data_IF_757235905301
#
_entry.id   IF_757235905301
#
_cell.length_a   1.000
_cell.length_b   1.000
_cell.length_c   1.000
_cell.angle_alpha   90.00
_cell.angle_beta   90.00
_cell.angle_gamma   90.00
#
_symmetry.space_group_name_H-M   'P 1'
#
loop_
_entity.id
_entity.type
_entity.pdbx_description
1 polymer ?
#
# COMPACT_ATOMS: atom_id res chain seq x y z
N UNK A 1 -3.01 -52.27 39.98
CA UNK A 1 -3.68 -52.05 39.00
C UNK A 1 -3.31 -50.52 38.40
N UNK A 2 -2.20 -51.20 37.28
CA UNK A 2 -2.22 -50.81 36.10
C UNK A 2 -3.15 -50.67 35.25
N UNK A 3 -3.03 -49.48 34.71
CA UNK A 3 -3.26 -49.38 33.17
C UNK A 3 -2.68 -47.79 32.63
N UNK A 4 -1.87 -48.69 31.68
CA UNK A 4 -0.89 -47.87 30.82
C UNK A 4 -1.76 -47.48 29.60
N UNK A 5 -2.31 -46.80 29.03
CA UNK A 5 -2.62 -46.42 27.74
C UNK A 5 -1.46 -45.68 26.39
N UNK A 6 -0.99 -46.54 25.70
CA UNK A 6 -0.44 -46.36 24.64
C UNK A 6 -1.22 -45.92 23.36
N UNK A 7 -1.34 -44.52 23.06
CA UNK A 7 -2.03 -44.78 21.99
C UNK A 7 -0.32 -44.51 20.63
N UNK A 8 -0.34 -46.08 19.95
CA UNK A 8 0.49 -46.05 18.86
C UNK A 8 -0.20 -45.30 17.84
N UNK A 9 0.57 -43.75 17.63
CA UNK A 9 -0.10 -43.33 16.50
C UNK A 9 0.67 -43.75 14.85
N UNK A 10 -0.01 -44.30 14.37
CA UNK A 10 0.60 -45.25 13.19
C UNK A 10 0.40 -44.46 11.84
N UNK A 11 1.71 -43.89 11.54
CA UNK A 11 1.93 -42.93 10.45
C UNK A 11 1.60 -43.21 9.22
N UNK A 12 0.42 -42.72 8.71
CA UNK A 12 0.21 -42.86 6.90
C UNK A 12 0.99 -42.51 6.00
N UNK A 13 1.04 -43.36 5.07
CA UNK A 13 2.17 -42.99 3.99
C UNK A 13 1.74 -42.49 3.26
N UNK A 14 2.83 -41.51 2.84
CA UNK A 14 2.07 -40.49 1.69
C UNK A 14 2.51 -41.00 0.39
N UNK A 15 1.41 -40.76 -1.07
CA UNK A 15 1.27 -41.09 -1.53
C UNK A 15 2.76 -40.67 -2.94
N UNK A 16 3.49 -41.30 -3.48
CA UNK A 16 4.48 -40.79 -4.06
C UNK A 16 3.77 -40.72 -5.86
N UNK A 17 3.68 -39.70 -5.81
CA UNK A 17 3.10 -39.08 -7.29
C UNK A 17 3.98 -39.04 -8.11
N UNK A 18 3.83 -40.37 -9.40
CA UNK A 18 4.86 -40.44 -10.24
C UNK A 18 4.97 -39.53 -11.52
N UNK A 19 6.13 -39.24 -12.35
CA UNK A 19 6.74 -38.37 -12.71
C UNK A 19 6.01 -39.03 -14.13
N UNK A 20 5.26 -38.02 -14.87
CA UNK A 20 4.92 -37.93 -16.59
C UNK A 20 5.49 -37.16 -17.02
N UNK A 21 6.56 -37.86 -17.22
CA UNK A 21 7.60 -37.35 -18.05
C UNK A 21 6.30 -37.59 -19.90
N UNK A 22 5.29 -35.97 -20.55
CA UNK A 22 5.06 -35.98 -21.54
C UNK A 22 5.51 -35.18 -22.61
N UNK A 23 6.11 -35.78 -23.65
CA UNK A 23 5.78 -34.98 -24.86
C UNK A 23 7.26 -33.69 -25.12
N UNK A 24 8.19 -34.18 -26.22
CA UNK A 24 8.75 -33.18 -27.56
C UNK A 24 7.75 -33.16 -28.16
N UNK A 25 6.77 -32.02 -27.78
CA UNK A 25 6.25 -31.52 -29.33
C UNK A 25 6.26 -30.32 -29.98
N UNK A 26 6.99 -30.47 -30.51
CA UNK A 26 6.57 -28.67 -31.56
C UNK A 26 7.24 -27.38 -31.14
N UNK A 27 8.77 -27.01 -31.39
CA UNK A 27 8.95 -25.75 -31.54
C UNK A 27 8.04 -24.69 -32.30
N UNK A 28 7.45 -23.25 -31.53
CA UNK A 28 7.32 -22.57 -32.67
C UNK A 28 8.08 -22.44 -33.58
N UNK A 29 7.54 -22.06 -34.94
CA UNK A 29 7.75 -21.22 -36.42
C UNK A 29 7.76 -20.18 -35.73
N UNK A 30 9.08 -19.56 -36.08
CA UNK A 30 9.12 -17.49 -35.93
C UNK A 30 8.62 -17.06 -37.13
N UNK A 31 7.85 -16.54 -37.10
CA UNK A 31 6.83 -15.29 -38.31
C UNK A 31 8.55 -14.84 -39.07
N UNK A 32 8.27 -14.31 -40.07
CA UNK A 32 8.91 -13.84 -41.04
C UNK A 32 9.39 -12.23 -40.55
N UNK A 33 10.63 -12.01 -40.24
CA UNK A 33 11.11 -10.82 -39.95
C UNK A 33 10.96 -9.83 -40.78
N UNK A 34 9.86 -8.91 -40.82
CA UNK A 34 9.38 -7.81 -41.71
C UNK A 34 10.70 -6.75 -41.16
N UNK A 35 11.07 -6.68 -42.23
CA UNK A 35 11.98 -5.60 -42.93
C UNK A 35 11.43 -4.42 -42.71
N UNK A 36 11.34 -3.51 -41.92
CA UNK A 36 10.65 -2.28 -42.03
C UNK A 36 11.64 -0.98 -42.30
N UNK A 37 10.91 -0.72 -43.41
CA UNK A 37 12.18 0.41 -44.33
C UNK A 37 12.36 1.68 -43.59
N UNK A 38 13.23 2.21 -43.55
CA UNK A 38 13.72 3.83 -42.95
C UNK A 38 12.33 4.47 -43.45
N UNK A 39 11.41 4.79 -42.80
CA UNK A 39 10.65 5.49 -43.39
C UNK A 39 11.37 7.24 -43.15
N UNK A 40 11.52 7.85 -44.18
CA UNK A 40 12.08 9.14 -44.32
C UNK A 40 11.58 9.92 -42.54
N UNK A 41 12.77 10.76 -42.07
CA UNK A 41 12.80 11.50 -40.99
C UNK A 41 11.87 12.88 -41.52
N UNK A 42 10.39 13.05 -41.16
CA UNK A 42 10.16 14.94 -41.15
C UNK A 42 11.10 15.79 -40.59
N UNK A 43 11.81 16.42 -41.24
CA UNK A 43 12.43 17.57 -41.25
C UNK A 43 11.41 18.91 -40.34
N UNK A 44 12.42 18.80 -38.84
CA UNK A 44 11.71 19.60 -37.68
C UNK A 44 11.77 21.14 -38.75
N UNK A 45 11.11 22.33 -38.55
CA UNK A 45 11.43 23.07 -39.22
C UNK A 45 12.26 23.80 -38.10
N UNK A 46 13.46 24.99 -37.87
CA UNK A 46 14.40 25.14 -36.87
C UNK A 46 13.40 26.39 -36.01
N UNK A 47 13.68 25.77 -34.78
CA UNK A 47 12.86 26.40 -33.69
C UNK A 47 13.82 27.68 -33.36
N UNK A 48 13.36 28.97 -34.00
CA UNK A 48 14.35 30.56 -33.57
C UNK A 48 13.97 30.55 -32.26
N UNK A 49 15.42 30.41 -31.56
CA UNK A 49 14.78 31.38 -30.19
C UNK A 49 14.52 32.69 -29.98
N UNK A 50 13.54 32.74 -29.49
CA UNK A 50 13.12 34.05 -29.38
C UNK A 50 13.29 34.24 -27.74
N UNK A 51 14.48 35.34 -27.90
CA UNK A 51 15.30 36.32 -27.22
C UNK A 51 13.89 36.85 -26.06
N UNK A 52 13.52 36.66 -24.96
CA UNK A 52 12.61 37.03 -23.95
C UNK A 52 13.77 37.93 -23.12
N UNK A 53 13.64 39.22 -23.18
CA UNK A 53 14.01 40.26 -22.76
C UNK A 53 14.30 39.80 -21.29
N UNK A 54 15.55 40.33 -20.62
CA UNK A 54 15.44 40.23 -19.23
C UNK A 54 15.12 41.74 -18.83
N UNK A 55 14.07 41.91 -18.08
CA UNK A 55 13.58 43.11 -17.21
C UNK A 55 14.45 42.79 -15.78
N UNK A 56 15.47 43.94 -15.34
CA UNK A 56 15.66 44.02 -13.97
C UNK A 56 14.89 43.81 -12.93
N UNK A 57 14.64 43.20 -11.95
CA UNK A 57 13.24 43.57 -11.13
C UNK A 57 14.45 43.56 -9.72
N UNK A 58 15.48 44.76 -9.46
CA UNK A 58 16.31 45.40 -8.63
C UNK A 58 15.28 45.55 -7.42
N UNK A 59 15.05 44.64 -6.43
CA UNK A 59 14.05 44.93 -5.10
C UNK A 59 14.83 44.47 -4.13
N UNK A 60 14.96 45.42 -3.09
CA UNK A 60 15.97 45.46 -1.70
C UNK A 60 15.11 44.33 -1.00
N UNK A 61 16.12 43.28 -0.68
CA UNK A 61 15.61 42.62 0.60
C UNK A 61 14.82 43.74 2.16
N UNK A 62 13.96 43.58 2.30
CA UNK A 62 13.53 43.97 3.85
C UNK A 62 14.54 43.41 4.51
N UNK A 63 15.17 44.37 5.38
CA UNK A 63 16.32 43.98 6.46
C UNK A 63 15.03 43.25 7.61
N UNK A 64 14.64 41.86 8.25
CA UNK A 64 14.24 41.49 9.18
C UNK A 64 15.53 42.16 10.19
N UNK A 65 14.89 42.40 11.47
CA UNK A 65 15.62 42.41 12.85
C UNK A 65 15.15 41.55 13.76
N UNK A 66 16.52 40.54 14.26
CA UNK A 66 15.96 39.66 14.50
C UNK A 66 16.52 39.72 16.04
N UNK A 67 14.91 39.65 16.14
CA UNK A 67 14.87 40.01 18.31
C UNK A 67 13.75 38.87 18.46
N UNK A 68 14.00 38.00 18.96
CA UNK A 68 13.41 37.34 19.80
C UNK A 68 14.25 36.22 21.10
N UNK A 69 13.70 36.21 22.17
CA UNK A 69 15.08 36.06 23.31
C UNK A 69 15.02 34.72 23.69
N UNK A 70 16.25 34.13 23.82
CA UNK A 70 16.46 33.13 24.06
C UNK A 70 15.83 32.87 25.52
N UNK A 71 14.42 31.63 25.40
CA UNK A 71 14.03 31.19 26.68
C UNK A 71 14.94 29.26 26.55
N UNK A 72 16.10 29.31 27.27
CA UNK A 72 16.37 28.31 27.94
C UNK A 72 15.71 27.91 29.08
N UNK A 73 15.12 26.51 29.23
CA UNK A 73 14.81 26.08 30.33
C UNK A 73 14.49 24.20 29.92
N UNK A 74 15.73 23.77 30.61
CA UNK A 74 15.67 22.05 30.75
C UNK A 74 15.13 21.67 31.66
N UNK A 75 14.68 20.04 31.34
CA UNK A 75 14.61 19.12 32.30
C UNK A 75 14.53 17.64 31.90
N UNK A 76 16.13 17.46 31.32
CA UNK A 76 15.92 16.53 32.71
C UNK A 76 15.75 15.56 33.71
N UNK A 77 15.35 14.25 32.98
CA UNK A 77 15.93 13.49 33.81
C UNK A 77 13.66 12.44 34.17
N UNK A 78 14.01 11.28 33.25
CA UNK A 78 13.47 10.39 34.31
C UNK A 78 14.12 9.18 33.06
N UNK A 79 14.70 8.17 33.60
CA UNK A 79 15.02 6.85 33.71
C UNK A 79 14.17 6.24 34.66
N UNK A 80 13.54 5.21 34.83
CA UNK A 80 12.84 4.59 35.31
C UNK A 80 12.27 3.06 34.81
N UNK A 81 13.02 2.23 34.69
CA UNK A 81 13.14 1.01 35.59
C UNK A 81 12.27 0.29 35.34
N UNK A 82 12.77 -1.17 34.11
CA UNK A 82 11.98 -2.43 34.30
C UNK A 82 10.60 -3.46 35.05
N UNK A 83 9.96 -4.04 35.12
CA UNK A 83 9.67 -5.32 35.55
C UNK A 83 8.17 -4.62 36.54
N UNK A 84 6.86 -5.34 35.80
CA UNK A 84 5.90 -6.00 35.94
C UNK A 84 5.44 -7.56 35.12
N UNK A 85 5.92 -8.49 35.34
CA UNK A 85 5.14 -9.54 34.51
C UNK A 85 3.77 -9.93 35.21
N UNK A 86 2.87 -9.96 34.65
CA UNK A 86 2.15 -10.02 35.35
C UNK A 86 1.75 -11.24 35.05
N UNK A 87 1.51 -12.56 35.49
CA UNK A 87 1.26 -13.69 34.96
C UNK A 87 -0.28 -13.61 34.68
N UNK A 88 -0.37 -14.37 33.84
CA UNK A 88 -2.13 -14.68 33.21
C UNK A 88 -2.29 -16.08 33.56
N UNK A 89 -3.04 -15.88 34.57
CA UNK A 89 -3.71 -17.07 35.35
C UNK A 89 -4.83 -17.70 34.08
N UNK A 90 -4.11 -19.10 34.07
CA UNK A 90 -4.87 -19.56 32.58
C UNK A 90 -5.89 -20.72 33.45
N UNK A 91 -7.13 -19.78 33.74
CA UNK A 91 -8.29 -19.86 34.61
C UNK A 91 -9.47 -19.68 33.85
N UNK A 92 -10.08 -21.12 33.43
CA UNK A 92 -11.54 -21.58 33.62
C UNK A 92 -12.37 -20.42 32.08
N UNK A 93 -13.01 -21.24 31.32
CA UNK A 93 -14.65 -21.02 30.74
C UNK A 93 -14.75 -20.24 29.98
N UNK A 94 -14.56 -20.06 28.22
CA UNK A 94 -15.37 -19.42 27.64
C UNK A 94 -17.06 -19.20 27.65
N UNK A 95 -17.41 -18.00 27.85
CA UNK A 95 -18.66 -17.92 28.04
C UNK A 95 -19.23 -18.97 26.60
N UNK A 96 -20.13 -19.47 26.71
CA UNK A 96 -21.09 -19.83 25.44
C UNK A 96 -22.24 -18.84 25.73
N UNK A 97 -21.91 -17.71 24.38
CA UNK A 97 -22.95 -17.04 23.99
C UNK A 97 -23.92 -17.97 22.60
N UNK A 98 -24.94 -18.16 23.54
CA UNK A 98 -26.09 -18.76 22.82
C UNK A 98 -26.62 -17.59 21.78
N UNK A 99 -26.63 -17.52 20.74
CA UNK A 99 -27.81 -16.72 20.06
C UNK A 99 -28.15 -15.61 20.72
N UNK A 100 -27.95 -14.24 19.55
CA UNK A 100 -28.24 -13.55 18.84
C UNK A 100 -27.63 -13.61 17.20
N UNK A 101 -28.33 -14.44 16.86
CA UNK A 101 -29.09 -14.40 15.64
C UNK A 101 -29.06 -12.75 15.66
N UNK A 102 -27.96 -11.83 14.81
CA UNK A 102 -28.59 -10.86 14.01
C UNK A 102 -28.97 -11.45 12.69
N UNK A 103 -30.19 -11.27 12.49
CA UNK A 103 -31.18 -11.49 11.64
C UNK A 103 -30.28 -10.23 10.44
N UNK A 104 -29.68 -10.66 9.93
CA UNK A 104 -29.07 -9.01 8.57
C UNK A 104 -30.30 -9.85 7.53
N UNK A 105 -30.98 -8.55 7.71
CA UNK A 105 -31.77 -8.88 6.40
C UNK A 105 -31.61 -8.48 5.33
N UNK A 106 -30.31 -8.84 5.10
CA UNK A 106 -29.86 -8.57 3.45
C UNK A 106 -31.25 -9.13 2.42
N UNK A 107 -31.48 -7.41 2.29
CA UNK A 107 -32.47 -7.21 0.89
C UNK A 107 -31.27 -7.56 -0.27
N UNK A 108 -31.47 -8.80 -0.15
CA UNK A 108 -30.72 -9.53 -1.96
C UNK A 108 -31.78 -9.32 -3.38
N UNK A 109 -31.81 -8.07 -2.94
CA UNK A 109 -32.85 -6.98 -4.41
C UNK A 109 -31.80 -5.95 -5.46
N UNK A 110 -30.61 -6.58 -5.41
CA UNK A 110 -29.36 -5.39 -6.12
C UNK A 110 -28.80 -6.57 -7.07
N UNK A 111 -28.86 -6.62 -8.19
CA UNK A 111 -27.94 -7.29 -9.30
C UNK A 111 -26.66 -7.46 -8.94
N UNK A 112 -26.04 -8.54 -9.09
CA UNK A 112 -24.78 -8.72 -9.08
C UNK A 112 -23.69 -7.89 -9.69
N UNK A 113 -23.17 -6.75 -8.92
CA UNK A 113 -22.15 -6.18 -9.41
C UNK A 113 -21.43 -7.03 -10.73
N UNK A 114 -20.99 -5.86 -11.73
CA UNK A 114 -20.01 -6.28 -12.55
C UNK A 114 -18.83 -6.56 -11.79
N UNK A 115 -17.69 -7.69 -12.04
CA UNK A 115 -16.72 -7.16 -11.88
C UNK A 115 -15.88 -6.06 -12.34
N UNK A 116 -15.21 -5.39 -11.51
CA UNK A 116 -14.82 -4.05 -11.67
C UNK A 116 -16.13 -3.09 -11.17
N UNK A 117 -16.73 -3.01 -11.08
CA UNK A 117 -18.19 -1.90 -10.67
C UNK A 117 -17.63 -1.25 -8.87
N UNK A 118 -17.07 0.03 -8.53
CA UNK A 118 -17.63 0.20 -7.28
C UNK A 118 -18.96 0.28 -6.61
N UNK A 119 -19.14 -0.39 -6.04
CA UNK A 119 -20.09 0.24 -5.22
C UNK A 119 -20.22 1.28 -3.70
N UNK A 120 -20.45 2.24 -4.40
CA UNK A 120 -20.72 3.44 -3.11
C UNK A 120 -21.30 2.77 -1.92
N UNK A 121 -20.52 3.41 -0.67
CA UNK A 121 -20.97 2.56 0.72
C UNK A 121 -22.47 2.95 1.20
N UNK A 122 -23.11 2.25 1.48
CA UNK A 122 -24.15 1.99 2.13
C UNK A 122 -24.24 2.99 3.57
N UNK A 123 -22.48 2.87 4.04
CA UNK A 123 -22.50 3.98 5.35
C UNK A 123 -21.77 4.81 5.49
N UNK A 124 -22.52 5.96 6.18
CA UNK A 124 -21.82 7.28 6.75
C UNK A 124 -20.64 7.47 6.91
N UNK A 125 -19.86 7.84 6.16
CA UNK A 125 -17.97 7.90 6.87
C UNK A 125 -18.52 8.91 8.19
N UNK A 126 -17.69 7.97 9.58
CA UNK A 126 -17.82 8.29 10.45
C UNK A 126 -17.06 9.88 11.15
N UNK A 127 -16.06 9.95 10.71
CA UNK A 127 -15.67 11.26 11.16
C UNK A 127 -14.95 11.71 9.86
N UNK A 128 -15.15 12.31 8.72
CA UNK A 128 -15.10 13.34 7.72
C UNK A 128 -14.13 14.50 8.37
N UNK A 129 -12.85 14.36 7.78
CA UNK A 129 -12.08 15.40 8.21
C UNK A 129 -11.26 15.23 9.62
N UNK A 130 -10.45 13.79 9.68
CA UNK A 130 -9.79 13.26 10.64
C UNK A 130 -8.59 13.13 9.36
N UNK A 131 -7.39 13.36 10.14
CA UNK A 131 -6.35 12.39 9.39
C UNK A 131 -6.23 10.95 9.77
N UNK A 132 -5.72 10.30 8.52
CA UNK A 132 -5.20 8.76 8.84
C UNK A 132 -4.37 8.56 10.23
N UNK A 133 -4.17 7.69 10.91
CA UNK A 133 -3.21 7.39 12.10
C UNK A 133 -1.87 6.93 10.93
N UNK A 134 -1.96 5.98 10.57
CA UNK A 134 -1.24 4.94 9.38
C UNK A 134 -1.55 4.60 8.19
N UNK A 135 -0.75 4.60 7.60
CA UNK A 135 -1.28 4.15 6.10
C UNK A 135 0.27 2.87 5.39
N UNK A 136 -0.23 1.75 5.32
CA UNK A 136 1.09 0.73 5.08
C UNK A 136 0.54 0.43 3.38
N UNK A 137 1.24 0.49 2.37
CA UNK A 137 1.41 -0.09 1.36
C UNK A 137 2.24 -1.20 0.96
N UNK A 138 1.45 -1.55 0.19
CA UNK A 138 2.71 -2.99 -0.44
C UNK A 138 2.93 -2.88 -1.77
N UNK A 139 3.98 -3.34 -2.74
CA UNK A 139 3.66 -3.55 -3.64
C UNK A 139 4.70 -5.12 -3.73
N UNK A 140 3.91 -6.20 -4.71
CA UNK A 140 5.43 -7.25 -4.80
C UNK A 140 4.92 -7.84 -6.28
N UNK A 141 5.81 -8.50 -6.50
CA UNK A 141 5.46 -9.13 -8.45
C UNK A 141 6.36 -8.10 -9.41
N UNK A 142 5.67 -8.40 -10.70
CA UNK A 142 6.15 -7.33 -11.93
C UNK A 142 7.79 -8.30 -11.87
N UNK A 143 8.32 -7.52 -13.19
CA UNK A 143 9.56 -8.05 -13.81
C UNK A 143 10.79 -8.21 -13.10
N UNK A 144 11.15 -9.36 -12.37
CA UNK A 144 11.99 -9.17 -10.98
C UNK A 144 11.58 -9.56 -9.51
N UNK A 145 9.87 -9.20 -9.48
CA UNK A 145 9.63 -9.96 -8.09
C UNK A 145 10.26 -9.17 -7.14
N UNK A 146 10.08 -7.97 -7.39
CA UNK A 146 10.48 -7.32 -6.55
C UNK A 146 9.63 -6.57 -5.07
N UNK A 147 9.66 -6.58 -4.06
CA UNK A 147 8.75 -5.95 -2.99
C UNK A 147 9.20 -4.42 -2.39
N UNK A 148 8.71 -4.17 -2.72
CA UNK A 148 8.49 -2.73 -2.31
C UNK A 148 7.36 -2.51 -0.82
N UNK A 149 7.95 -1.84 0.48
CA UNK A 149 7.04 -1.58 1.50
C UNK A 149 7.39 -0.19 1.83
N UNK A 150 5.71 0.56 2.11
CA UNK A 150 6.15 1.58 2.57
C UNK A 150 5.14 1.79 3.61
N UNK A 151 5.14 2.59 4.85
CA UNK A 151 4.55 2.58 6.18
C UNK A 151 4.43 4.56 6.10
N UNK A 152 3.72 4.98 5.79
CA UNK A 152 3.44 6.88 6.22
C UNK A 152 2.47 6.76 7.13
N UNK A 153 2.92 7.53 8.35
CA UNK A 153 1.96 8.08 9.81
C UNK A 153 2.36 9.49 8.93
N UNK A 154 0.99 9.76 9.78
CA UNK A 154 0.36 11.14 10.14
C UNK A 154 1.13 11.96 10.84
N UNK A 155 2.31 12.17 11.18
CA UNK A 155 3.21 12.91 11.41
C UNK A 155 4.03 12.98 10.65
N UNK A 156 4.55 12.66 9.57
CA UNK A 156 5.39 12.79 8.26
C UNK A 156 6.36 11.49 8.35
N UNK A 157 6.31 10.60 9.71
CA UNK A 157 7.50 9.48 9.65
C UNK A 157 7.00 8.47 8.21
N UNK A 158 8.10 8.26 7.35
CA UNK A 158 7.85 7.33 6.52
C UNK A 158 9.00 6.71 6.22
N UNK A 159 8.43 4.81 6.89
CA UNK A 159 8.96 4.13 6.51
C UNK A 159 9.22 3.13 5.37
N UNK A 160 10.36 3.37 4.46
CA UNK A 160 10.37 2.43 3.69
C UNK A 160 11.26 1.09 3.32
N UNK A 161 11.07 0.37 3.14
CA UNK A 161 11.94 -1.02 3.33
C UNK A 161 12.79 -1.65 4.87
N UNK A 162 12.01 -0.69 5.75
CA UNK A 162 12.35 -0.46 6.88
C UNK A 162 13.55 0.22 7.53
N UNK A 163 13.86 1.25 6.53
CA UNK A 163 14.41 2.65 6.67
C UNK A 163 13.42 3.73 7.07
N UNK A 164 13.81 4.44 8.02
CA UNK A 164 12.67 5.48 8.41
C UNK A 164 13.23 7.26 7.89
N UNK A 165 12.39 7.86 7.17
CA UNK A 165 12.23 9.30 6.68
C UNK A 165 11.55 9.96 7.01
N UNK A 166 11.62 11.36 6.92
CA UNK A 166 10.77 12.50 7.22
C UNK A 166 9.91 12.93 5.72
N UNK A 167 8.78 12.69 5.98
CA UNK A 167 8.24 13.59 5.10
C UNK A 167 7.64 15.53 5.32
N UNK A 168 6.97 16.06 4.41
CA UNK A 168 6.54 16.90 4.99
C UNK A 168 5.20 16.61 5.39
N UNK A 169 4.94 17.76 6.09
CA UNK A 169 2.96 17.51 6.39
C UNK A 169 2.31 18.02 5.19
N UNK A 170 2.95 18.94 4.00
CA UNK A 170 1.66 19.15 2.75
C UNK A 170 1.62 17.68 2.42
N UNK A 171 2.61 16.72 1.80
CA UNK A 171 2.42 15.63 1.29
C UNK A 171 1.46 14.70 2.18
N UNK A 172 1.98 15.00 3.36
CA UNK A 172 0.52 13.93 4.35
C UNK A 172 -0.75 14.30 4.07
N UNK A 173 -1.12 15.84 4.32
CA UNK A 173 -2.12 16.59 3.79
C UNK A 173 -2.58 15.98 2.20
N UNK A 174 -1.67 15.65 1.55
CA UNK A 174 -2.32 15.50 -0.10
C UNK A 174 -2.37 14.18 -0.03
N UNK A 175 -2.11 13.51 0.48
CA UNK A 175 -2.52 11.59 0.56
C UNK A 175 -3.98 11.58 1.09
N UNK A 176 -3.97 12.11 2.36
CA UNK A 176 -5.18 12.33 2.93
C UNK A 176 -6.53 12.67 2.27
N UNK A 177 -5.91 13.71 1.28
CA UNK A 177 -7.32 14.31 0.66
C UNK A 177 -7.66 13.28 -0.32
N UNK A 178 -6.33 12.55 -1.29
CA UNK A 178 -6.61 11.56 -2.65
C UNK A 178 -7.32 10.60 -1.38
N UNK A 179 -7.53 10.14 -0.24
CA UNK A 179 -7.90 9.01 0.01
C UNK A 179 -9.59 9.25 0.46
N UNK A 180 -9.85 10.79 1.11
CA UNK A 180 -11.09 11.20 1.23
C UNK A 180 -12.15 11.81 -0.28
N UNK A 181 -11.19 11.98 -0.99
CA UNK A 181 -11.54 12.09 -2.54
C UNK A 181 -12.41 10.29 -3.02
N UNK A 182 -11.53 9.97 -2.93
CA UNK A 182 -11.65 8.24 -3.25
C UNK A 182 -12.68 7.61 -2.72
N UNK A 183 -13.26 8.22 -1.39
CA UNK A 183 -13.77 7.50 -0.26
C UNK A 183 -13.36 6.09 0.23
N UNK A 184 -12.30 5.70 0.42
CA UNK A 184 -11.29 5.07 0.75
C UNK A 184 -11.81 4.22 2.02
N UNK A 185 -12.89 4.51 2.92
CA UNK A 185 -13.22 3.65 4.05
C UNK A 185 -14.47 3.05 3.20
N UNK A 186 -14.91 4.13 2.51
CA UNK A 186 -16.25 3.42 2.00
C UNK A 186 -16.11 2.20 0.71
N UNK A 187 -14.76 2.12 0.14
CA UNK A 187 -14.67 1.09 -1.20
C UNK A 187 -14.84 -0.28 -0.23
N UNK A 188 -15.45 -1.02 -1.32
CA UNK A 188 -15.10 -2.15 -0.89
C UNK A 188 -14.98 -3.40 -1.89
N UNK A 189 -14.78 -4.07 -2.07
CA UNK A 189 -14.17 -4.98 -3.54
C UNK A 189 -12.71 -5.59 -3.01
N UNK A 190 -12.41 -6.88 -3.89
CA UNK A 190 -11.18 -7.45 -3.99
C UNK A 190 -10.89 -7.06 -5.88
N UNK A 191 -9.61 -6.90 -6.29
CA UNK A 191 -9.65 -6.24 -7.58
C UNK A 191 -8.65 -7.04 -8.08
N UNK A 192 -8.39 -8.58 -7.44
CA UNK A 192 -7.54 -9.36 -8.45
C UNK A 192 -8.02 -10.23 -8.98
N UNK A 193 -8.06 -11.33 -10.14
CA UNK A 193 -8.12 -12.55 -11.05
C UNK A 193 -7.31 -13.53 -10.55
N UNK A 194 -7.80 -14.37 -10.34
CA UNK A 194 -7.09 -16.13 -10.33
C UNK A 194 -6.36 -16.43 -11.71
N UNK A 195 -6.16 -15.63 -12.64
CA UNK A 195 -5.25 -16.34 -13.48
C UNK A 195 -4.35 -14.85 -14.04
N UNK A 196 -2.91 -14.84 -13.43
CA UNK A 196 -2.03 -14.21 -14.69
C UNK A 196 -0.42 -14.45 -13.92
N UNK A 197 0.50 -14.18 -14.98
CA UNK A 197 1.58 -14.82 -15.08
C UNK A 197 2.47 -14.08 -14.11
N UNK A 198 3.64 -14.81 -13.39
CA UNK A 198 4.57 -13.90 -12.31
C UNK A 198 4.84 -12.26 -12.85
N UNK A 199 4.78 -11.99 -13.82
CA UNK A 199 5.42 -10.44 -14.25
C UNK A 199 4.16 -9.20 -13.79
N UNK A 200 2.74 -9.92 -12.88
CA UNK A 200 2.31 -8.85 -12.65
C UNK A 200 2.29 -8.43 -11.13
N UNK A 201 2.22 -6.95 -11.30
CA UNK A 201 2.16 -6.44 -9.67
C UNK A 201 1.19 -6.56 -8.79
N UNK A 202 0.95 -6.84 -8.10
CA UNK A 202 -0.06 -7.32 -6.70
C UNK A 202 0.41 -5.64 -5.48
N UNK A 203 -0.90 -5.01 -5.47
CA UNK A 203 -0.63 -3.83 -4.52
C UNK A 203 -1.60 -4.37 -3.57
N UNK A 204 -1.10 -3.79 -2.05
CA UNK A 204 -2.22 -3.80 -1.05
C UNK A 204 -1.57 -2.45 -0.58
N UNK A 205 -3.15 -2.00 0.39
CA UNK A 205 -2.98 -1.02 0.83
C UNK A 205 -4.17 -0.77 2.23
N UNK A 206 -3.12 -0.50 3.02
CA UNK A 206 -3.83 -0.71 4.54
C UNK A 206 -3.80 0.62 5.02
N UNK A 207 -5.08 0.98 5.42
CA UNK A 207 -5.02 2.63 6.50
C UNK A 207 -5.73 2.31 7.66
N UNK A 208 -5.35 2.89 8.38
CA UNK A 208 -5.79 3.27 9.64
C UNK A 208 -6.42 4.71 10.10
N UNK A 209 -7.75 4.74 10.62
CA UNK A 209 -7.90 6.30 10.97
C UNK A 209 -8.67 6.47 12.13
N UNK A 210 -8.80 7.01 13.39
CA UNK A 210 -9.30 6.43 14.57
C UNK A 210 -10.01 5.71 14.86
N UNK A 211 -9.01 5.14 15.11
CA UNK A 211 -9.27 3.06 15.37
C UNK A 211 -10.05 2.75 14.52
N UNK A 212 -10.31 3.14 13.51
CA UNK A 212 -10.86 2.24 12.15
C UNK A 212 -9.58 1.86 11.74
N UNK A 213 -9.69 0.07 10.96
CA UNK A 213 -8.45 -0.08 9.98
C UNK A 213 -9.32 -0.78 8.76
N UNK A 214 -9.20 -0.25 7.27
CA UNK A 214 -9.81 -0.66 6.07
C UNK A 214 -8.33 -1.15 5.07
N UNK A 215 -8.60 -2.58 4.74
CA UNK A 215 -7.59 -2.91 3.93
C UNK A 215 -8.37 -3.67 2.49
N UNK A 216 -7.65 -2.86 1.41
CA UNK A 216 -7.77 -3.50 -0.26
C UNK A 216 -6.58 -4.01 -0.71
N UNK A 217 -7.23 -4.96 -1.96
CA UNK A 217 -5.82 -5.52 -2.79
C UNK A 217 -6.24 -5.24 -3.57
N UNK A 218 -5.32 -5.63 -4.88
CA UNK A 218 -5.55 -5.11 -6.14
C UNK A 218 -4.50 -5.81 -7.16
N UNK A 219 -4.46 -6.43 -8.04
CA UNK A 219 -3.70 -6.53 -9.29
C UNK A 219 -3.56 -5.30 -10.18
N UNK A 220 -2.77 -4.95 -11.23
CA UNK A 220 -2.56 -3.97 -12.16
C UNK A 220 -3.11 -4.49 -12.97
N UNK A 221 -4.07 -3.67 -13.60
CA UNK A 221 -5.25 -3.08 -14.75
C UNK A 221 -6.21 -3.41 -14.25
N UNK A 222 -6.75 -3.91 -13.21
CA UNK A 222 -7.84 -4.29 -12.58
C UNK A 222 -8.31 -3.55 -11.62
N UNK A 223 -7.29 -2.11 -11.21
CA UNK A 223 -7.67 -1.22 -10.30
C UNK A 223 -8.34 -0.21 -10.79
N UNK A 224 -9.44 0.70 -10.17
CA UNK A 224 -9.69 1.86 -10.72
C UNK A 224 -8.95 3.22 -11.34
N UNK A 225 -9.11 3.90 -11.94
CA UNK A 225 -8.19 4.92 -12.29
C UNK A 225 -7.42 5.71 -10.68
N UNK A 226 -8.28 5.75 -9.91
CA UNK A 226 -8.63 6.85 -8.79
C UNK A 226 -7.45 5.80 -7.86
N UNK A 227 -7.47 4.75 -7.75
CA UNK A 227 -6.87 4.15 -6.85
C UNK A 227 -5.27 3.89 -7.53
N UNK A 228 -5.39 3.91 -8.69
CA UNK A 228 -4.03 3.85 -9.65
C UNK A 228 -2.91 4.95 -8.99
N UNK A 229 -3.58 5.83 -9.33
CA UNK A 229 -3.28 7.30 -8.86
C UNK A 229 -2.52 7.26 -7.22
N UNK A 230 -3.34 6.93 -6.68
CA UNK A 230 -2.93 7.05 -4.74
C UNK A 230 -1.66 6.23 -5.10
N UNK A 231 -1.87 4.48 -5.44
CA UNK A 231 -0.77 3.86 -5.61
C UNK A 231 0.64 4.72 -6.42
N UNK A 232 0.56 5.17 -7.62
CA UNK A 232 1.73 6.03 -7.84
C UNK A 232 2.50 6.90 -7.37
N UNK A 233 1.50 7.66 -7.04
CA UNK A 233 1.58 8.45 -5.66
C UNK A 233 2.37 8.07 -4.54
N UNK A 234 2.28 7.05 -3.80
CA UNK A 234 2.54 6.20 -2.67
C UNK A 234 3.87 5.41 -3.14
N UNK A 235 3.98 4.58 -4.49
CA UNK A 235 5.48 4.81 -5.03
C UNK A 235 6.40 5.83 -5.44
N UNK A 236 6.01 6.71 -5.71
CA UNK A 236 6.91 7.93 -5.57
C UNK A 236 7.22 8.57 -4.57
N UNK A 237 6.35 8.88 -3.35
CA UNK A 237 6.63 9.10 -2.30
C UNK A 237 8.21 7.90 -1.76
N UNK A 238 8.13 6.60 -1.79
CA UNK A 238 9.13 5.57 -1.75
C UNK A 238 10.55 6.30 -2.51
N UNK A 239 10.21 6.51 -3.75
CA UNK A 239 11.68 7.32 -4.14
C UNK A 239 12.05 8.39 -4.63
N UNK A 240 11.27 9.35 -4.22
CA UNK A 240 12.16 10.75 -3.83
C UNK A 240 12.80 10.66 -2.73
N UNK A 241 13.04 9.61 -2.37
CA UNK A 241 13.75 9.54 -0.06
C UNK A 241 15.35 9.26 -1.21
N UNK A 242 15.61 10.41 -0.72
CA UNK A 242 17.53 10.76 -1.11
C UNK A 242 18.21 9.62 -0.86
N UNK A 243 18.99 8.65 -1.36
CA UNK A 243 19.07 7.29 -1.19
C UNK A 243 20.65 8.45 -0.13
N UNK A 244 20.70 7.67 0.58
CA UNK A 244 21.77 8.11 1.67
C UNK A 244 22.60 8.05 1.13
N UNK A 245 23.83 8.78 0.18
CA UNK A 245 24.87 8.66 -0.49
C UNK A 245 25.76 7.96 0.22
N UNK A 246 25.66 6.07 0.39
CA UNK A 246 26.78 5.32 0.58
C UNK A 246 28.32 5.65 0.43
N UNK A 247 28.67 6.70 1.31
CA UNK A 247 29.98 6.52 1.18
C UNK A 247 31.48 5.55 1.52
#
# INVERSE_FOLDING_TARGET
MAACGGNDATPAALPTLAEQQSDEGAGPTLPPEQTVEPGELPTRPPIVPTVEEEVPINETPPTQDPTVPAQLTALANAAATATTIVELDTGENPPTIEGQEAVSTAVFGEGVPLPGTIVAPATEDAAPGLLFDSLIYTQSGGPGDTELTVELHSDGTLIRDGETFTVSPEVVAEIDQLLDDIGFFGLSGTFTSPARGSDTYIYALRVEQGGLSRAIRGQDGLLPPELQNLFVRLSQLGLDVPQRGGG
#
